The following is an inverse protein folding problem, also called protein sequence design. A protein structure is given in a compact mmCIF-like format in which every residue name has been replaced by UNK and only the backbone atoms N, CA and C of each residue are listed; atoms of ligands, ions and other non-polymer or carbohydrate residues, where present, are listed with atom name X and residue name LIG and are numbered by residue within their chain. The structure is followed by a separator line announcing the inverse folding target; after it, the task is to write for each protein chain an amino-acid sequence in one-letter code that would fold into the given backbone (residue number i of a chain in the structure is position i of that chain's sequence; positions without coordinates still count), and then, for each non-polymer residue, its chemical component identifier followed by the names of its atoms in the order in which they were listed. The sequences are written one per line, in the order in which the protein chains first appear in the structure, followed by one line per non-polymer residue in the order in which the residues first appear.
data_IF_898752266732
#
_entry.id   IF_898752266732
#
_cell.length_a   1.000
_cell.length_b   1.000
_cell.length_c   1.000
_cell.angle_alpha   90.00
_cell.angle_beta   90.00
_cell.angle_gamma   90.00
#
_symmetry.space_group_name_H-M   'P 1'
#
loop_
_entity.id
_entity.type
_entity.pdbx_description
1 polymer ?
#
# COMPACT_ATOMS: atom_id res chain seq x y z
N UNK A 1 3.02 -3.28 -24.69
CA UNK A 1 2.86 -2.44 -23.53
C UNK A 1 2.54 -3.15 -22.43
N UNK A 2 3.17 -2.65 -21.43
CA UNK A 2 2.82 -3.14 -19.74
C UNK A 2 1.72 -1.89 -19.59
N UNK A 3 0.85 -1.87 -18.89
CA UNK A 3 0.14 -1.03 -18.55
C UNK A 3 -0.14 -0.76 -16.47
N UNK A 4 1.11 -0.24 -16.40
CA UNK A 4 1.08 -0.20 -14.87
C UNK A 4 -0.40 0.45 -14.23
N UNK A 5 -1.55 0.09 -13.09
CA UNK A 5 -1.83 1.00 -12.58
C UNK A 5 -1.64 1.32 -11.20
N UNK A 6 -1.14 2.18 -10.83
CA UNK A 6 -0.75 2.95 -9.00
C UNK A 6 -1.31 2.80 -8.22
N UNK A 7 -1.82 2.28 -6.85
CA UNK A 7 -2.48 2.73 -5.94
C UNK A 7 -2.08 3.93 -5.03
N UNK A 8 -2.88 4.70 -4.83
CA UNK A 8 -2.69 6.34 -3.94
C UNK A 8 -3.67 6.62 -3.26
N UNK A 9 -4.51 5.63 -2.36
CA UNK A 9 -6.07 5.88 -1.91
C UNK A 9 -5.52 5.77 -0.58
N UNK A 10 -6.57 6.31 0.48
CA UNK A 10 -6.11 6.35 2.10
C UNK A 10 -7.05 5.03 1.92
N UNK A 11 -6.77 4.65 3.86
CA UNK A 11 -7.62 3.44 3.77
C UNK A 11 -8.49 3.91 4.67
N UNK A 12 -10.22 3.43 4.07
CA UNK A 12 -11.26 4.57 4.75
C UNK A 12 -12.59 3.51 4.60
N UNK A 13 -13.16 3.23 5.62
CA UNK A 13 -14.30 2.52 5.29
C UNK A 13 -15.28 1.72 3.47
N UNK A 14 -14.84 3.40 3.23
CA UNK A 14 -15.24 2.35 1.76
C UNK A 14 -14.18 1.85 0.56
N UNK A 15 -12.49 2.35 1.19
CA UNK A 15 -11.82 1.87 0.22
C UNK A 15 -10.79 0.94 0.55
N UNK A 16 -11.00 0.01 2.27
CA UNK A 16 -10.68 -1.22 2.63
C UNK A 16 -11.41 -2.46 1.58
N UNK A 17 -10.55 -3.43 1.22
CA UNK A 17 -10.54 -4.13 0.35
C UNK A 17 -11.56 -4.02 -1.15
N UNK A 18 -11.80 -2.83 -1.48
CA UNK A 18 -12.00 -2.16 -2.28
C UNK A 18 -11.42 -2.74 -3.92
N UNK A 19 -10.04 -2.93 -3.76
CA UNK A 19 -9.25 -3.60 -4.95
C UNK A 19 -9.34 -5.22 -4.91
N UNK A 20 -10.77 -5.81 -5.59
CA UNK A 20 -10.89 -7.24 -5.29
C UNK A 20 -10.79 -7.80 -6.91
N UNK A 21 -11.05 -9.18 -6.82
CA UNK A 21 -10.68 -9.57 -8.02
C UNK A 21 -11.72 -9.49 -9.38
N UNK A 22 -12.54 -8.99 -9.11
CA UNK A 22 -13.68 -8.16 -10.36
C UNK A 22 -12.73 -7.11 -11.10
N UNK A 23 -12.08 -6.16 -10.23
CA UNK A 23 -11.38 -5.34 -10.81
C UNK A 23 -10.14 -4.98 -11.26
N UNK A 24 -9.27 -6.54 -10.48
CA UNK A 24 -8.05 -6.66 -10.93
C UNK A 24 -8.27 -7.39 -12.10
N UNK A 25 -9.07 -8.38 -12.64
CA UNK A 25 -8.98 -9.08 -13.79
C UNK A 25 -9.77 -8.34 -15.06
N UNK A 26 -10.00 -6.81 -14.91
CA UNK A 26 -10.47 -5.98 -16.20
C UNK A 26 -9.08 -5.74 -16.29
N UNK A 27 -7.55 -5.60 -15.55
CA UNK A 27 -6.47 -5.07 -16.11
C UNK A 27 -6.15 -5.79 -17.25
N UNK A 28 -5.66 -5.04 -18.44
CA UNK A 28 -4.78 -5.52 -19.54
C UNK A 28 -3.70 -6.44 -19.78
N UNK A 29 -3.55 -7.07 -20.72
CA UNK A 29 -3.01 -8.52 -20.85
C UNK A 29 -1.65 -7.90 -20.21
N UNK A 30 -0.53 -9.03 -19.33
CA UNK A 30 0.66 -8.28 -18.56
C UNK A 30 0.59 -7.04 -17.98
N UNK A 31 -0.55 -6.47 -17.23
CA UNK A 31 -0.88 -5.50 -16.69
C UNK A 31 -0.04 -5.84 -15.24
N UNK A 32 0.32 -4.83 -14.62
CA UNK A 32 1.10 -4.49 -13.36
C UNK A 32 0.33 -3.47 -12.17
N UNK A 33 -0.37 -3.70 -11.39
CA UNK A 33 -0.87 -3.58 -10.20
C UNK A 33 0.43 -3.05 -9.63
N UNK A 34 0.61 -1.51 -9.36
CA UNK A 34 1.33 -0.86 -7.49
C UNK A 34 0.84 -0.22 -6.98
N UNK A 35 1.23 -0.73 -5.41
CA UNK A 35 0.13 -0.66 -4.35
C UNK A 35 1.47 -0.11 -3.68
N UNK A 36 1.42 1.27 -3.00
CA UNK A 36 2.01 2.18 -2.63
C UNK A 36 1.41 2.84 -1.44
N UNK A 37 0.20 2.38 -1.18
CA UNK A 37 -0.99 2.79 -0.33
C UNK A 37 -1.18 2.61 1.00
N UNK A 38 -1.83 1.31 1.34
CA UNK A 38 -2.11 0.87 2.45
C UNK A 38 -2.78 -0.44 2.63
N UNK A 39 -1.82 -0.92 3.71
CA UNK A 39 -2.10 -2.71 3.22
C UNK A 39 -3.61 -3.22 3.20
N UNK A 40 -4.50 -2.48 3.80
CA UNK A 40 -6.17 -2.80 4.18
C UNK A 40 -6.83 -2.35 2.66
N UNK A 41 -5.91 -1.92 1.43
CA UNK A 41 -6.70 -1.42 0.11
C UNK A 41 -7.02 -2.83 -0.34
N UNK A 42 -5.63 -3.30 -0.72
CA UNK A 42 -6.26 -4.71 -1.53
C UNK A 42 -6.39 -5.65 -1.17
N UNK A 43 -7.72 -6.13 -1.61
CA UNK A 43 -7.84 -7.95 -0.89
C UNK A 43 -6.99 -8.97 -1.50
N UNK A 44 -6.28 -9.46 -0.65
CA UNK A 44 -5.61 -10.44 -0.91
C UNK A 44 -5.96 -11.59 -0.99
N UNK A 45 -6.90 -12.02 -0.57
CA UNK A 45 -7.32 -13.60 -1.25
C UNK A 45 -7.90 -13.07 -2.48
N UNK A 46 -8.40 -11.83 -3.27
CA UNK A 46 -8.48 -11.50 -4.45
C UNK A 46 -7.62 -11.56 -5.33
N UNK A 47 -6.26 -11.37 -5.08
CA UNK A 47 -4.96 -11.49 -5.20
C UNK A 47 -4.49 -12.82 -5.40
N UNK A 48 -4.62 -13.72 -4.69
CA UNK A 48 -4.35 -14.96 -4.53
C UNK A 48 -5.61 -16.21 -5.72
N UNK A 49 -6.77 -15.36 -5.71
CA UNK A 49 -7.94 -16.23 -6.62
C UNK A 49 -7.29 -15.63 -8.16
N UNK A 50 -6.89 -14.47 -8.50
CA UNK A 50 -6.52 -13.95 -9.81
C UNK A 50 -5.07 -14.58 -10.30
N UNK A 51 -4.13 -14.26 -9.44
CA UNK A 51 -2.88 -15.17 -9.28
C UNK A 51 -2.98 -16.80 -10.09
N UNK A 52 -3.81 -17.27 -9.99
CA UNK A 52 -4.22 -18.63 -10.12
C UNK A 52 -4.47 -18.91 -11.56
N UNK A 53 -5.44 -17.21 -11.79
CA UNK A 53 -6.39 -17.43 -13.55
C UNK A 53 -5.70 -16.70 -14.04
N UNK A 54 -4.43 -15.95 -14.03
CA UNK A 54 -4.20 -14.83 -14.90
C UNK A 54 -2.24 -14.96 -14.13
N UNK A 55 -1.67 -15.63 -15.10
CA UNK A 55 -0.29 -15.88 -14.54
C UNK A 55 0.56 -15.03 -15.40
N UNK A 56 -0.13 -13.97 -16.18
CA UNK A 56 0.63 -12.88 -16.81
C UNK A 56 0.39 -11.35 -16.18
N UNK A 57 -0.48 -11.58 -14.81
CA UNK A 57 -0.22 -10.22 -14.26
C UNK A 57 1.10 -10.20 -13.39
N UNK A 58 0.42 -8.83 -12.67
CA UNK A 58 2.06 -8.37 -11.57
C UNK A 58 1.58 -7.65 -10.66
N UNK A 59 2.19 -7.50 -9.56
CA UNK A 59 2.08 -7.15 -8.26
C UNK A 59 3.47 -6.72 -7.73
N UNK A 60 3.19 -5.49 -7.34
CA UNK A 60 4.36 -4.68 -6.78
C UNK A 60 3.99 -4.05 -5.80
N UNK A 61 4.48 -4.51 -4.10
CA UNK A 61 3.85 -3.69 -3.01
C UNK A 61 5.23 -3.31 -2.36
N UNK A 62 4.52 -2.15 -1.74
CA UNK A 62 5.70 -1.28 -1.09
C UNK A 62 5.00 -1.30 0.67
N UNK A 63 3.86 -1.97 0.81
CA UNK A 63 3.03 -2.46 1.91
C UNK A 63 2.89 -3.67 2.02
N UNK A 64 3.17 -4.47 3.34
CA UNK A 64 3.08 -5.90 3.46
C UNK A 64 2.32 -6.35 2.86
N UNK A 65 2.97 -8.14 2.15
CA UNK A 65 1.69 -8.92 2.14
C UNK A 65 1.81 -10.07 3.22
N UNK A 66 0.38 -10.14 3.67
CA UNK A 66 0.36 -11.28 4.90
C UNK A 66 -0.07 -12.61 4.66
N UNK A 67 -0.20 -13.14 3.36
CA UNK A 67 -0.85 -14.31 3.01
C UNK A 67 0.39 -14.34 2.07
N UNK A 68 1.76 -14.65 2.08
CA UNK A 68 3.14 -15.10 1.44
C UNK A 68 2.51 -16.27 1.46
N UNK A 69 2.82 -17.17 2.11
CA UNK A 69 3.07 -18.83 2.27
C UNK A 69 1.54 -19.32 1.48
N UNK A 70 0.69 -19.20 1.86
CA UNK A 70 -1.04 -19.13 1.12
C UNK A 70 -0.89 -19.35 -0.27
N UNK A 71 -0.45 -17.72 -0.86
CA UNK A 71 0.38 -17.99 -2.37
C UNK A 71 1.25 -18.40 -2.37
N UNK A 72 2.19 -18.76 -2.47
CA UNK A 72 2.95 -19.70 -2.18
C UNK A 72 2.93 -21.13 -2.73
N UNK A 73 1.81 -21.67 -1.81
CA UNK A 73 1.03 -23.01 -1.42
C UNK A 73 -0.01 -22.82 -2.88
N UNK A 74 -0.29 -21.98 -3.19
CA UNK A 74 -1.26 -21.87 -4.37
C UNK A 74 -0.79 -22.02 -5.90
N UNK A 75 0.09 -21.05 -6.15
CA UNK A 75 0.76 -21.25 -7.46
C UNK A 75 2.25 -21.29 -7.86
N UNK A 76 3.25 -21.97 -6.41
CA UNK A 76 4.16 -22.21 -6.50
C UNK A 76 5.28 -21.01 -6.09
N UNK A 77 6.91 -21.20 -6.37
CA UNK A 77 7.80 -20.50 -6.19
C UNK A 77 8.06 -19.74 -7.37
N UNK A 78 7.91 -20.71 -8.04
CA UNK A 78 8.48 -20.12 -9.69
C UNK A 78 7.62 -18.76 -10.03
N UNK A 79 6.39 -19.36 -10.28
CA UNK A 79 5.26 -18.09 -10.37
C UNK A 79 5.51 -16.92 -9.04
N UNK A 80 5.28 -17.39 -8.33
CA UNK A 80 5.18 -15.94 -7.23
C UNK A 80 6.81 -15.12 -7.41
N UNK A 81 7.42 -15.32 -7.40
CA UNK A 81 8.52 -14.87 -8.33
C UNK A 81 8.50 -14.08 -9.17
N UNK A 82 7.82 -14.28 -10.07
CA UNK A 82 7.49 -13.39 -11.43
C UNK A 82 6.77 -12.40 -11.51
N UNK A 83 5.48 -12.81 -10.65
CA UNK A 83 4.55 -12.44 -10.48
C UNK A 83 4.20 -11.52 -8.84
N UNK A 84 5.29 -11.50 -8.36
CA UNK A 84 5.26 -10.74 -6.70
C UNK A 84 6.25 -10.21 -6.60
N UNK A 85 6.59 -8.82 -5.89
CA UNK A 85 7.40 -7.92 -5.98
C UNK A 85 7.02 -7.39 -4.56
N UNK A 86 7.27 -7.77 -3.37
CA UNK A 86 6.98 -7.30 -2.06
C UNK A 86 8.50 -6.07 -1.00
N UNK A 87 8.37 -5.22 -0.79
CA UNK A 87 9.59 -4.45 -0.45
C UNK A 87 9.73 -4.59 0.77
N UNK A 88 11.16 -5.25 1.54
CA UNK A 88 11.08 -5.70 3.31
C UNK A 88 10.71 -4.65 4.34
N UNK A 89 10.37 -3.39 3.62
CA UNK A 89 10.02 -2.17 5.06
C UNK A 89 9.19 -1.45 4.27
N UNK A 90 8.52 -0.65 4.37
CA UNK A 90 7.53 0.22 3.62
C UNK A 90 8.43 1.33 3.60
N UNK A 91 9.52 1.36 2.20
CA UNK A 91 9.94 2.83 1.79
C UNK A 91 9.82 4.08 1.42
N UNK A 92 8.54 3.65 0.73
CA UNK A 92 8.11 4.97 -0.17
C UNK A 92 8.33 6.55 0.60
N UNK A 93 7.85 6.75 1.59
CA UNK A 93 8.89 8.09 1.99
C UNK A 93 9.93 8.20 3.11
N UNK A 94 10.67 7.28 2.42
CA UNK A 94 12.37 7.44 3.68
C UNK A 94 13.01 7.74 3.01
N UNK A 95 12.77 8.93 2.52
CA UNK A 95 14.00 9.84 2.29
C UNK A 95 14.59 10.96 3.39
N UNK A 96 15.84 11.47 3.15
CA UNK A 96 16.67 11.96 4.33
C UNK A 96 15.75 13.30 4.35
N UNK A 97 15.37 13.67 2.81
CA UNK A 97 14.86 15.41 3.13
C UNK A 97 13.15 15.33 3.49
N UNK A 98 12.40 13.87 3.52
CA UNK A 98 11.12 13.85 4.18
C UNK A 98 11.60 14.01 6.08
N UNK A 99 12.36 12.63 5.98
CA UNK A 99 12.31 12.13 7.53
C UNK A 99 13.15 14.52 8.49
N UNK A 100 13.65 15.05 7.37
CA UNK A 100 14.26 16.38 7.97
C UNK A 100 13.14 17.32 8.02
N UNK A 101 11.99 17.16 7.48
CA UNK A 101 10.77 17.86 7.05
C UNK A 101 9.94 17.42 7.99
N UNK A 102 9.82 15.96 8.25
CA UNK A 102 8.80 15.23 9.20
C UNK A 102 9.13 16.28 10.67
N UNK A 103 10.65 15.46 11.12
CA UNK A 103 10.95 15.70 12.18
C UNK A 103 10.74 17.92 12.81
N UNK A 104 11.81 18.43 11.32
CA UNK A 104 11.04 20.14 11.92
C UNK A 104 9.70 20.43 12.15
N UNK A 105 8.63 19.81 11.61
CA UNK A 105 6.99 20.03 11.75
C UNK A 105 6.84 19.70 12.91
N UNK A 106 6.91 18.64 13.96
CA UNK A 106 6.75 17.95 14.78
C UNK A 106 7.34 19.05 15.44
N UNK A 107 8.76 19.24 15.60
CA UNK A 107 9.79 20.12 16.41
C UNK A 107 8.60 21.45 16.55
N UNK A 108 8.49 22.13 15.64
CA UNK A 108 7.44 23.60 15.71
C UNK A 108 5.84 23.28 16.18
N UNK A 109 5.70 22.02 16.12
CA UNK A 109 4.12 22.10 16.35
C UNK A 109 4.25 22.00 17.88
N UNK A 110 5.44 20.91 18.86
CA UNK A 110 5.34 21.15 19.99
C UNK A 110 6.14 22.32 20.65
N UNK A 111 6.56 23.59 19.78
CA UNK A 111 7.04 24.54 20.43
C UNK A 111 6.02 25.72 20.14
N UNK A 112 5.15 25.38 19.14
CA UNK A 112 3.99 26.80 19.04
C UNK A 112 2.82 25.90 20.35
N UNK A 113 2.59 24.49 20.50
CA UNK A 113 1.90 23.99 21.86
C UNK A 113 1.77 24.63 23.10
N UNK A 114 3.62 25.11 23.24
CA UNK A 114 4.18 25.27 24.59
C UNK A 114 3.62 26.78 24.60
N UNK A 115 3.93 27.68 23.13
CA UNK A 115 3.81 28.89 23.57
C UNK A 115 2.41 29.62 23.34
N UNK A 116 1.60 29.28 22.42
CA UNK A 116 -0.11 29.42 22.27
C UNK A 116 -1.00 28.93 22.65
N UNK A 117 -0.80 27.66 23.31
CA UNK A 117 -1.68 26.50 22.61
C UNK A 117 -1.88 26.00 21.56
N UNK A 118 -1.72 26.05 20.57
CA UNK A 118 -1.94 25.55 19.60
C UNK A 118 -2.16 24.36 19.41
N UNK A 119 -3.09 23.51 18.85
CA UNK A 119 -3.09 21.95 19.05
C UNK A 119 -3.31 21.44 17.41
N UNK A 120 -2.99 22.48 16.31
CA UNK A 120 -3.37 22.47 14.86
C UNK A 120 -3.50 20.79 13.92
N UNK A 121 -2.07 20.29 14.33
CA UNK A 121 -2.01 18.44 13.58
C UNK A 121 -2.32 17.50 15.06
N UNK A 122 -3.48 17.76 16.50
CA UNK A 122 -3.55 16.76 16.91
C UNK A 122 -4.80 15.94 16.52
N UNK A 123 -3.87 14.48 17.11
CA UNK A 123 -4.48 13.31 16.32
C UNK A 123 -5.94 12.52 16.99
N UNK A 124 -5.75 13.00 18.23
CA UNK A 124 -6.60 12.95 19.62
C UNK A 124 -7.57 13.43 20.27
N UNK A 125 -7.38 15.05 19.43
CA UNK A 125 -8.34 15.97 20.05
C UNK A 125 -10.02 15.30 20.02
N UNK A 126 -10.85 15.38 21.46
CA UNK A 126 -11.88 15.35 21.20
C UNK A 126 -13.31 16.62 21.02
N UNK A 127 -12.74 17.62 19.92
CA UNK A 127 -13.21 18.52 19.70
C UNK A 127 -12.87 18.39 17.83
N UNK A 128 -13.17 16.99 17.30
CA UNK A 128 -13.61 17.32 15.95
C UNK A 128 -14.73 16.48 15.64
#
# INVERSE_FOLDING_TARGET
VCAPISLHVPATPQTINSINEDLISLMPKNGVLVDAARHEVVDEDSIISVFQKRPDLGYISDVGFNKMDELREKIGPDQMKKQLIVTPKKMGAQTVESNVKAGLAAAKQIATYFKDGSAVHQVNGKDR
#
